data_IF_859265634290
#
_entry.id   IF_859265634290
#
_cell.length_a   1.000
_cell.length_b   1.000
_cell.length_c   1.000
_cell.angle_alpha   90.00
_cell.angle_beta   90.00
_cell.angle_gamma   90.00
#
_symmetry.space_group_name_H-M   'P 1'
#
loop_
_entity.id
_entity.type
_entity.pdbx_description
1 polymer ?
#
# COMPACT_ATOMS: atom_id res chain seq x y z
N UNK A 1 -8.53 -18.45 1.80
CA UNK A 1 -8.96 -17.19 2.02
C UNK A 1 -7.55 -16.52 3.55
N UNK A 2 -7.44 -17.86 3.88
CA UNK A 2 -6.16 -17.73 5.03
C UNK A 2 -4.51 -17.39 4.65
N UNK A 3 -4.62 -17.94 3.55
CA UNK A 3 -3.49 -17.91 3.13
C UNK A 3 -3.42 -16.38 2.13
N UNK A 4 -4.24 -16.17 1.01
CA UNK A 4 -4.44 -14.69 0.66
C UNK A 4 -3.87 -13.68 1.93
N UNK A 5 -4.83 -14.04 2.96
CA UNK A 5 -4.60 -12.90 4.20
C UNK A 5 -2.94 -12.79 4.65
N UNK A 6 -2.61 -14.42 4.46
CA UNK A 6 -1.01 -14.43 4.98
C UNK A 6 -0.19 -13.45 3.80
N UNK A 7 -0.56 -13.52 2.12
CA UNK A 7 0.33 -13.04 1.65
C UNK A 7 0.17 -11.56 1.93
N UNK A 8 -0.47 -10.83 2.24
CA UNK A 8 -0.94 -9.49 2.45
C UNK A 8 0.18 -9.38 3.62
N UNK A 9 -0.54 -9.84 4.67
CA UNK A 9 0.57 -9.98 5.89
C UNK A 9 2.08 -9.74 5.43
N UNK A 10 2.33 -10.95 5.22
CA UNK A 10 4.13 -10.71 4.38
C UNK A 10 4.47 -9.52 3.75
N UNK A 11 3.54 -9.17 2.97
CA UNK A 11 3.98 -8.01 2.29
C UNK A 11 4.43 -6.49 2.92
N UNK A 12 3.23 -6.73 3.52
CA UNK A 12 2.76 -5.19 4.65
C UNK A 12 4.30 -5.10 5.73
N UNK A 13 4.34 -6.50 6.43
CA UNK A 13 5.59 -6.53 7.57
C UNK A 13 6.48 -6.28 6.98
N UNK A 14 7.27 -6.55 5.08
CA UNK A 14 8.40 -6.78 4.79
C UNK A 14 8.52 -5.00 4.27
N UNK A 15 7.48 -4.50 3.70
CA UNK A 15 7.36 -3.14 3.51
C UNK A 15 7.80 -1.84 4.77
N UNK A 16 7.46 -2.40 6.03
CA UNK A 16 7.25 -1.42 7.02
C UNK A 16 8.81 -1.62 7.33
N UNK A 17 9.59 -3.04 7.39
CA UNK A 17 10.84 -3.20 7.46
C UNK A 17 12.07 -2.26 6.47
N UNK A 18 11.31 -1.87 5.53
CA UNK A 18 12.64 -1.06 4.78
C UNK A 18 13.03 0.14 5.74
N UNK A 19 14.29 0.49 5.61
CA UNK A 19 14.74 1.34 6.26
C UNK A 19 15.47 2.41 5.27
N UNK A 20 16.20 3.84 6.11
CA UNK A 20 16.50 4.73 5.16
C UNK A 20 17.35 5.31 5.15
N UNK A 21 18.15 4.26 5.48
CA UNK A 21 20.22 4.31 5.99
C UNK A 21 20.85 3.83 4.61
N UNK A 22 20.84 4.21 3.63
CA UNK A 22 21.23 3.14 2.58
C UNK A 22 22.81 4.21 2.17
N UNK A 23 23.81 3.21 2.18
CA UNK A 23 25.15 3.40 2.18
C UNK A 23 25.59 3.35 0.64
N UNK A 24 25.09 2.22 0.10
CA UNK A 24 25.59 2.03 -0.93
C UNK A 24 24.33 1.50 -2.47
N UNK A 25 24.27 1.42 -3.66
CA UNK A 25 23.60 0.71 -4.56
C UNK A 25 23.10 -0.53 -4.78
N UNK A 26 23.94 -1.34 -4.07
CA UNK A 26 23.76 -2.37 -3.63
C UNK A 26 22.27 -2.74 -2.71
N UNK A 27 22.21 -1.99 -1.62
CA UNK A 27 21.01 -1.34 -0.33
C UNK A 27 20.07 -1.18 -0.97
N UNK A 28 20.33 -1.01 -1.89
CA UNK A 28 19.10 0.00 -2.84
C UNK A 28 18.31 -0.94 -3.58
N UNK A 29 19.18 -1.54 -4.21
CA UNK A 29 18.40 -2.29 -5.24
C UNK A 29 17.75 -3.58 -4.54
N UNK A 30 18.15 -4.51 -2.88
CA UNK A 30 17.76 -5.34 -2.28
C UNK A 30 16.53 -4.80 -1.53
N UNK A 31 16.55 -3.48 -1.24
CA UNK A 31 15.08 -2.79 -0.34
C UNK A 31 13.90 -2.66 -2.12
N UNK A 32 14.69 -2.24 -2.79
CA UNK A 32 13.46 -2.49 -4.05
C UNK A 32 12.92 -3.66 -5.07
N UNK A 33 13.63 -4.86 -4.46
CA UNK A 33 13.83 -5.88 -4.99
C UNK A 33 12.09 -6.29 -3.43
N UNK A 34 12.47 -6.18 -2.28
CA UNK A 34 11.57 -6.62 -1.02
C UNK A 34 10.68 -5.78 -1.44
N UNK A 35 10.30 -4.74 -1.52
CA UNK A 35 9.01 -3.58 -1.56
C UNK A 35 8.44 -3.79 -2.91
N UNK A 36 8.85 -3.95 -3.90
CA UNK A 36 8.31 -4.59 -5.59
C UNK A 36 7.70 -6.10 -5.45
N UNK A 37 8.20 -6.78 -4.42
CA UNK A 37 7.71 -8.24 -4.68
C UNK A 37 6.49 -9.01 -3.99
N UNK A 38 5.63 -8.28 -4.93
CA UNK A 38 4.10 -8.48 -4.93
C UNK A 38 3.29 -8.64 -6.42
N UNK A 39 2.36 -9.30 -6.78
CA UNK A 39 1.48 -9.70 -7.83
C UNK A 39 0.37 -8.29 -7.60
N UNK A 40 -0.01 -7.29 -7.70
CA UNK A 40 -1.41 -6.52 -8.12
C UNK A 40 -2.52 -7.22 -7.54
N UNK A 41 -2.96 -7.72 -8.55
CA UNK A 41 -4.09 -8.57 -8.22
C UNK A 41 -4.23 -9.67 -7.23
N UNK A 42 -2.72 -10.46 -6.40
CA UNK A 42 -2.85 -11.08 -5.15
C UNK A 42 -2.70 -10.19 -4.40
N UNK A 43 -2.20 -9.12 -3.93
CA UNK A 43 -1.79 -8.57 -3.27
C UNK A 43 -3.45 -7.54 -2.89
N UNK A 44 -4.28 -7.13 -3.58
CA UNK A 44 -5.76 -6.36 -3.37
C UNK A 44 -6.86 -7.49 -3.15
N UNK A 45 -6.83 -9.46 -3.06
CA UNK A 45 -7.19 -10.12 -2.99
C UNK A 45 -6.38 -10.18 -1.54
N UNK A 46 -5.57 -10.41 -1.11
CA UNK A 46 -4.94 -10.46 0.55
C UNK A 46 -5.90 -9.76 0.83
N UNK A 47 -5.80 -8.22 0.31
CA UNK A 47 -6.08 -7.02 1.59
C UNK A 47 -7.77 -7.26 2.15
N UNK A 48 -8.42 -7.86 1.02
CA UNK A 48 -9.95 -8.23 1.48
C UNK A 48 -10.17 -9.44 2.34
N UNK A 49 -8.87 -10.72 2.45
CA UNK A 49 -9.21 -11.75 2.69
C UNK A 49 -8.52 -11.59 4.38
N UNK A 50 -7.40 -10.59 4.15
CA UNK A 50 -7.13 -10.31 5.47
C UNK A 50 -8.03 -9.16 6.42
N UNK A 51 -8.91 -8.00 5.86
CA UNK A 51 -10.05 -7.97 5.92
C UNK A 51 -11.08 -8.90 6.08
N UNK A 52 -11.69 -9.75 5.97
CA UNK A 52 -12.34 -10.84 6.62
C UNK A 52 -11.95 -11.60 7.66
N UNK A 53 -10.67 -12.01 8.26
CA UNK A 53 -9.79 -12.57 9.22
C UNK A 53 -9.76 -11.57 10.10
N UNK A 54 -9.74 -9.90 10.15
CA UNK A 54 -10.34 -8.78 11.24
C UNK A 54 -11.22 -9.31 11.47
N UNK A 55 -12.97 -8.71 10.33
CA UNK A 55 -13.84 -9.06 10.98
C UNK A 55 -14.52 -10.28 11.75
N UNK A 56 -13.91 -11.25 11.34
CA UNK A 56 -14.26 -12.74 12.07
C UNK A 56 -13.89 -12.82 13.96
N UNK A 57 -12.99 -11.33 13.68
CA UNK A 57 -12.27 -11.23 15.35
C UNK A 57 -12.86 -10.23 15.73
N UNK A 58 -14.32 -9.97 15.45
CA UNK A 58 -15.22 -8.96 16.18
C UNK A 58 -16.64 -9.88 16.67
N UNK A 59 -16.39 -9.86 18.39
CA UNK A 59 -17.92 -11.39 18.70
C UNK A 59 -19.00 -10.63 18.38
N UNK A 60 -19.51 -9.47 18.57
CA UNK A 60 -21.28 -8.82 18.28
C UNK A 60 -21.34 -9.36 16.98
N UNK A 61 -20.48 -9.06 16.13
CA UNK A 61 -20.58 -9.33 14.45
C UNK A 61 -21.12 -11.40 14.00
N UNK A 62 -19.75 -12.13 14.86
CA UNK A 62 -19.93 -13.37 14.99
C UNK A 62 -21.09 -13.72 15.55
N UNK A 63 -21.40 -13.31 16.79
CA UNK A 63 -22.40 -14.04 17.78
C UNK A 63 -23.80 -13.75 16.54
N UNK A 64 -24.24 -12.59 16.57
CA UNK A 64 -25.01 -11.74 15.37
C UNK A 64 -25.41 -12.50 14.29
N UNK A 65 -24.31 -12.62 13.65
CA UNK A 65 -24.27 -13.68 12.32
C UNK A 65 -24.90 -15.11 12.44
N UNK A 66 -24.21 -15.56 13.36
CA UNK A 66 -25.14 -16.84 14.27
C UNK A 66 -25.98 -17.12 14.68
N UNK A 67 -26.59 -15.97 15.33
CA UNK A 67 -27.99 -16.30 15.42
C UNK A 67 -29.01 -16.22 14.78
N UNK A 68 -29.02 -15.39 13.90
CA UNK A 68 -29.70 -15.32 12.16
C UNK A 68 -29.54 -16.49 11.67
N UNK A 69 -28.39 -17.16 11.18
CA UNK A 69 -28.25 -18.56 10.86
C UNK A 69 -28.98 -19.80 11.93
N UNK A 70 -29.21 -19.62 12.70
CA UNK A 70 -29.82 -20.89 13.80
C UNK A 70 -30.61 -21.70 13.32
N UNK A 71 -31.51 -21.39 12.47
CA UNK A 71 -32.53 -21.91 11.66
C UNK A 71 -31.98 -22.69 10.34
N UNK A 72 -31.91 -23.79 10.00
CA UNK A 72 -31.19 -24.07 8.43
C UNK A 72 -32.24 -23.42 7.13
N UNK A 73 -32.96 -23.31 7.29
CA UNK A 73 -33.80 -22.37 6.40
C UNK A 73 -33.92 -20.80 6.14
N UNK A 74 -33.21 -20.23 6.80
CA UNK A 74 -32.85 -18.73 7.14
C UNK A 74 -31.35 -18.74 6.90
N UNK A 75 -30.73 -19.56 7.49
CA UNK A 75 -28.88 -19.79 6.97
C UNK A 75 -28.92 -19.74 5.40
N UNK A 76 -29.20 -20.61 4.81
CA UNK A 76 -29.50 -20.59 3.55
C UNK A 76 -29.79 -19.59 2.69
N UNK A 77 -31.29 -18.81 3.27
CA UNK A 77 -31.68 -17.60 2.99
C UNK A 77 -30.76 -16.93 3.04
N UNK A 78 -29.94 -16.41 4.06
CA UNK A 78 -28.82 -15.69 3.94
C UNK A 78 -27.57 -15.74 2.90
N UNK A 79 -26.91 -17.16 3.42
CA UNK A 79 -25.66 -17.18 2.77
C UNK A 79 -26.35 -17.01 1.42
N UNK A 80 -27.07 -17.11 0.74
CA UNK A 80 -27.62 -16.73 -1.24
C UNK A 80 -27.77 -15.61 -1.13
N UNK A 81 -28.56 -14.84 -0.11
CA UNK A 81 -28.27 -13.30 -0.30
C UNK A 81 -27.30 -12.62 -0.34
N UNK A 82 -26.06 -13.39 0.58
CA UNK A 82 -24.37 -12.55 0.63
C UNK A 82 -23.88 -13.05 -0.79
N UNK A 83 -23.96 -14.30 -1.10
CA UNK A 83 -23.13 -14.43 -2.51
C UNK A 83 -24.33 -13.74 -4.00
N UNK A 84 -25.69 -13.21 -3.59
CA UNK A 84 -25.88 -12.54 -4.71
C UNK A 84 -25.91 -10.92 -5.01
N UNK A 85 -25.68 -10.88 -2.94
CA UNK A 85 -25.08 -9.26 -2.92
C UNK A 85 -23.93 -8.98 -1.83
N UNK A 86 -22.60 -8.99 -2.06
CA UNK A 86 -21.95 -8.98 -0.92
C UNK A 86 -22.09 -7.65 -0.23
N UNK A 87 -23.04 -6.48 -0.72
CA UNK A 87 -23.22 -5.33 0.53
C UNK A 87 -24.19 -5.46 1.49
N UNK A 88 -24.93 -6.96 1.23
CA UNK A 88 -25.58 -7.58 2.33
C UNK A 88 -24.99 -7.82 3.74
N UNK A 89 -24.10 -7.77 3.91
CA UNK A 89 -23.06 -8.41 5.15
C UNK A 89 -23.24 -6.95 5.73
N UNK A 90 -23.13 -6.18 5.52
CA UNK A 90 -23.03 -4.38 5.98
C UNK A 90 -24.49 -4.30 6.49
N UNK A 91 -25.02 -5.15 6.57
CA UNK A 91 -26.51 -5.22 7.67
C UNK A 91 -26.86 -6.00 8.20
N UNK A 92 -26.10 -6.96 8.91
CA UNK A 92 -25.70 -7.80 9.77
C UNK A 92 -25.82 -7.56 11.22
N UNK A 93 -25.85 -7.90 12.25
CA UNK A 93 -25.93 -7.45 13.15
C UNK A 93 -24.16 -7.62 13.76
N UNK A 94 -24.03 -6.54 14.16
CA UNK A 94 -22.22 -5.98 14.92
C UNK A 94 -21.30 -5.64 13.43
N UNK A 95 -22.39 -5.94 12.21
CA UNK A 95 -21.17 -5.43 10.84
C UNK A 95 -20.73 -3.94 10.90
N UNK A 96 -21.36 -2.77 11.82
CA UNK A 96 -20.32 -1.81 12.23
C UNK A 96 -19.23 -1.67 12.79
N UNK A 97 -19.34 -2.44 13.66
CA UNK A 97 -18.07 -2.74 14.62
C UNK A 97 -16.83 -3.24 14.05
N UNK A 98 -17.57 -4.63 13.08
CA UNK A 98 -16.54 -5.38 12.02
C UNK A 98 -15.61 -4.88 11.20
N UNK A 99 -16.68 -3.66 10.42
CA UNK A 99 -16.35 -2.47 9.43
C UNK A 99 -15.12 -1.62 10.12
N UNK A 100 -15.48 -1.35 11.20
CA UNK A 100 -14.53 -0.16 12.48
C UNK A 100 -13.08 -0.80 12.41
N UNK A 101 -13.21 -2.32 12.68
CA UNK A 101 -12.30 -3.12 13.02
C UNK A 101 -11.07 -2.82 11.44
N UNK A 102 -11.58 -3.58 10.31
CA UNK A 102 -11.34 -3.63 9.00
C UNK A 102 -10.57 -2.03 8.51
N UNK A 103 -10.83 -1.20 9.10
CA UNK A 103 -11.17 -0.05 8.31
C UNK A 103 -10.09 0.45 9.39
N UNK A 104 -9.82 0.36 10.40
CA UNK A 104 -8.88 0.88 11.36
C UNK A 104 -7.68 -0.04 11.15
N UNK A 105 -7.63 -0.89 10.74
CA UNK A 105 -6.02 -1.86 10.67
C UNK A 105 -5.91 -1.97 9.43
N UNK A 106 -6.81 -1.56 8.13
CA UNK A 106 -5.56 -1.59 6.87
C UNK A 106 -5.92 -0.01 6.95
N UNK A 107 -6.06 0.88 7.44
CA UNK A 107 -5.94 2.28 7.53
C UNK A 107 -4.48 2.21 8.56
N UNK A 108 -4.26 1.52 9.38
CA UNK A 108 -3.03 1.55 10.17
C UNK A 108 -1.83 1.01 8.99
N UNK A 109 -1.92 -0.09 8.51
CA UNK A 109 -1.40 -0.57 7.68
C UNK A 109 -0.91 0.08 6.62
N UNK A 110 -1.86 0.57 5.88
CA UNK A 110 -1.10 1.83 4.72
C UNK A 110 -0.86 3.22 4.65
N UNK A 111 -0.91 3.49 6.16
CA UNK A 111 -0.41 4.39 6.92
C UNK A 111 1.16 4.23 7.46
N UNK A 112 1.50 2.96 7.93
CA UNK A 112 2.62 2.94 7.99
C UNK A 112 3.90 2.36 6.82
N UNK A 113 3.34 1.77 5.56
CA UNK A 113 3.98 1.47 4.66
C UNK A 113 4.41 3.04 4.14
N UNK A 114 2.94 3.99 4.13
CA UNK A 114 3.16 5.04 3.68
C UNK A 114 4.66 6.13 4.61
N UNK A 115 4.64 5.82 5.97
CA UNK A 115 5.62 6.25 6.59
C UNK A 115 6.79 6.26 6.12
N UNK A 116 6.87 4.69 5.90
CA UNK A 116 8.58 4.21 5.59
C UNK A 116 8.60 4.72 4.53
N UNK A 117 7.60 4.49 3.42
CA UNK A 117 8.01 5.96 2.40
C UNK A 117 8.52 6.72 1.89
N UNK A 118 7.85 7.95 2.97
CA UNK A 118 7.83 9.15 3.34
C UNK A 118 9.54 9.26 3.27
N UNK A 119 9.93 8.54 4.70
CA UNK A 119 10.95 8.55 5.26
C UNK A 119 12.56 8.21 4.49
N UNK A 120 12.30 6.81 3.63
CA UNK A 120 12.98 6.80 2.53
C UNK A 120 13.15 7.89 1.32
N UNK A 121 11.74 8.00 0.86
CA UNK A 121 11.78 8.98 -0.10
C UNK A 121 12.92 10.75 0.77
N UNK A 122 12.34 10.99 1.67
CA UNK A 122 13.02 11.91 2.43
C UNK A 122 14.91 11.57 2.09
N UNK A 123 15.38 10.27 2.65
CA UNK A 123 16.84 9.69 2.66
C UNK A 123 17.52 9.92 1.13
N UNK A 124 16.20 9.91 0.08
CA UNK A 124 16.97 10.11 -1.29
C UNK A 124 17.62 11.93 -1.17
N UNK A 125 16.88 12.40 -0.55
CA UNK A 125 17.47 14.53 -0.60
C UNK A 125 18.33 14.74 0.17
N UNK A 126 18.58 13.65 1.63
CA UNK A 126 19.20 13.73 2.10
C UNK A 126 21.28 12.99 1.93
N UNK A 127 20.89 11.68 1.06
CA UNK A 127 21.97 11.06 0.69
C UNK A 127 22.52 12.10 -0.67
N UNK A 128 21.53 12.65 -1.93
CA UNK A 128 21.96 13.45 -3.13
C UNK A 128 23.38 13.97 -3.20
N UNK A 129 23.57 14.58 -1.67
CA UNK A 129 25.41 15.34 -1.96
C UNK A 129 26.63 14.55 -1.85
N UNK A 130 26.37 13.34 -1.23
CA UNK A 130 26.96 12.21 -0.78
C UNK A 130 27.61 11.72 -2.74
N UNK A 131 29.00 11.31 -2.40
CA UNK A 131 29.79 10.89 -3.67
C UNK A 131 29.07 9.37 -4.26
N UNK A 132 29.00 8.56 -3.72
CA UNK A 132 28.47 7.45 -4.26
C UNK A 132 27.00 7.56 -4.21
N UNK A 133 26.37 8.37 -4.01
CA UNK A 133 24.64 8.56 -4.45
C UNK A 133 24.66 9.08 -6.08
N UNK A 134 25.50 9.68 -6.56
CA UNK A 134 25.90 10.43 -7.37
C UNK A 134 26.15 9.70 -8.76
N UNK A 135 27.12 8.08 -8.14
CA UNK A 135 27.25 7.32 -9.30
C UNK A 135 26.14 6.65 -9.72
N UNK A 136 26.16 6.66 -11.27
CA UNK A 136 25.25 6.34 -11.90
C UNK A 136 24.98 4.93 -11.88
N UNK A 137 23.99 4.59 -11.68
CA UNK A 137 23.22 3.05 -11.72
C UNK A 137 23.83 2.30 -12.57
N UNK A 138 24.60 1.06 -12.65
CA UNK A 138 24.73 0.11 -13.71
C UNK A 138 23.57 -0.58 -14.51
N UNK A 139 23.34 -0.56 -15.71
CA UNK A 139 22.03 -1.51 -16.06
C UNK A 139 21.28 -1.38 -15.79
N UNK A 140 20.62 -0.23 -16.27
CA UNK A 140 19.28 0.42 -15.86
C UNK A 140 18.31 -0.27 -16.75
N UNK A 141 18.31 -1.03 -17.80
CA UNK A 141 17.20 -1.43 -18.34
C UNK A 141 16.96 -3.46 -17.60
N UNK A 142 18.09 -3.93 -17.28
CA UNK A 142 18.21 -5.03 -16.86
C UNK A 142 17.49 -5.22 -15.28
N UNK A 143 17.83 -3.67 -14.62
CA UNK A 143 17.10 -3.64 -13.35
C UNK A 143 15.76 -3.34 -13.29
N UNK A 144 15.63 -2.59 -14.58
CA UNK A 144 14.00 -1.97 -14.68
C UNK A 144 13.56 -3.71 -15.12
N UNK A 145 14.27 -4.58 -16.07
CA UNK A 145 13.13 -5.21 -16.47
C UNK A 145 13.04 -6.73 -14.90
N UNK A 146 14.03 -6.64 -14.14
CA UNK A 146 13.88 -7.37 -13.05
C UNK A 146 12.76 -7.07 -11.94
N UNK A 147 13.17 -5.33 -12.06
CA UNK A 147 11.15 -4.89 -11.21
C UNK A 147 10.36 -5.10 -12.17
N UNK A 148 9.87 -5.04 -13.10
CA UNK A 148 8.61 -5.61 -13.58
C UNK A 148 8.66 -7.15 -13.26
N UNK A 149 9.58 -8.25 -13.25
CA UNK A 149 9.89 -9.66 -13.27
C UNK A 149 9.06 -9.77 -11.97
N UNK A 150 9.68 -9.59 -11.23
CA UNK A 150 9.05 -9.37 -9.95
C UNK A 150 8.08 -8.86 -9.36
N UNK A 151 7.93 -7.57 -9.81
CA UNK A 151 6.31 -7.94 -9.75
C UNK A 151 4.98 -7.88 -10.09
N UNK A 152 5.34 -9.29 -11.40
CA UNK A 152 4.20 -10.23 -11.53
C UNK A 152 4.40 -11.30 -11.17
N UNK A 153 5.58 -11.48 -10.16
CA UNK A 153 5.26 -13.05 -8.97
C UNK A 153 4.41 -12.76 -7.70
N UNK A 154 3.54 -13.76 -7.85
CA UNK A 154 2.92 -13.78 -6.81
C UNK A 154 3.75 -14.32 -5.45
N UNK A 155 3.72 -13.26 -4.36
CA UNK A 155 3.57 -14.10 -2.92
C UNK A 155 3.62 -15.28 -2.66
N UNK A 156 4.47 -16.19 -2.16
CA UNK A 156 4.07 -17.68 -1.77
C UNK A 156 3.82 -17.56 0.24
N UNK A 157 2.55 -17.97 -0.01
CA UNK A 157 1.60 -17.57 1.38
C UNK A 157 2.81 -18.94 2.04
N UNK A 158 2.98 -17.80 3.49
CA UNK A 158 3.58 -18.54 4.57
C UNK A 158 2.62 -19.87 5.51
N UNK A 159 2.59 -21.03 5.45
CA UNK A 159 2.06 -21.56 5.79
C UNK A 159 1.81 -21.69 7.45
N UNK A 160 2.62 -21.64 8.37
CA UNK A 160 2.51 -20.71 9.37
C UNK A 160 1.58 -19.54 9.51
N UNK A 161 2.08 -18.85 9.42
CA UNK A 161 1.18 -17.64 9.36
C UNK A 161 -0.07 -17.64 8.77
N UNK A 162 -0.16 -18.69 7.88
CA UNK A 162 -1.95 -18.90 7.74
C UNK A 162 -2.53 -19.46 8.61
N UNK A 163 -1.81 -20.76 9.43
CA UNK A 163 -2.51 -21.25 10.41
C UNK A 163 -2.88 -20.07 11.30
N UNK A 164 -1.89 -19.31 11.28
CA UNK A 164 -1.84 -17.88 12.87
C UNK A 164 -3.37 -17.25 12.83
N UNK A 165 -3.46 -16.95 11.14
CA UNK A 165 -4.77 -16.18 11.11
C UNK A 165 -5.92 -16.85 10.81
N UNK A 166 -5.69 -18.41 10.71
CA UNK A 166 -7.08 -18.70 10.73
C UNK A 166 -7.36 -19.06 12.07
N UNK A 167 -6.57 -19.26 12.92
CA UNK A 167 -6.85 -19.26 14.32
C UNK A 167 -7.26 -18.15 15.12
N UNK A 168 -6.80 -16.94 14.62
CA UNK A 168 -7.05 -15.89 14.73
C UNK A 168 -8.69 -15.17 14.72
N UNK A 169 -9.00 -15.84 13.11
CA UNK A 169 -10.37 -15.87 12.69
C UNK A 169 -11.10 -16.86 13.35
N UNK A 170 -11.22 -17.83 14.02
CA UNK A 170 -11.60 -19.52 14.97
C UNK A 170 -12.07 -18.92 15.70
N UNK A 171 -10.72 -18.33 16.62
CA UNK A 171 -10.74 -17.92 18.18
C UNK A 171 -11.72 -16.54 18.40
N UNK A 172 -12.00 -15.56 17.62
CA UNK A 172 -11.94 -14.23 17.74
C UNK A 172 -10.84 -13.68 18.55
N UNK A 173 -10.07 -14.38 19.05
CA UNK A 173 -8.86 -13.61 19.82
C UNK A 173 -7.78 -13.48 19.11
N UNK A 174 -6.97 -12.29 18.95
CA UNK A 174 -5.31 -11.49 18.40
C UNK A 174 -5.67 -10.41 18.63
N UNK A 175 -6.59 -9.54 18.40
CA UNK A 175 -6.57 -7.92 18.75
C UNK A 175 -6.89 -7.04 19.13
N UNK A 176 -6.57 -5.45 19.92
CA UNK A 176 -7.54 -4.92 20.56
C UNK A 176 -9.00 -4.86 20.20
N UNK A 177 -9.68 -4.63 21.11
CA UNK A 177 -11.27 -4.29 20.60
C UNK A 177 -11.20 -2.74 20.34
N UNK A 178 -11.70 -2.45 18.99
CA UNK A 178 -11.97 -1.31 18.22
C UNK A 178 -13.20 -1.00 18.70
N UNK A 179 -12.84 0.32 19.67
CA UNK A 179 -14.49 1.05 20.05
C UNK A 179 -15.20 1.67 19.37
N UNK A 180 -14.70 2.34 18.21
CA UNK A 180 -15.32 3.14 17.25
C UNK A 180 -15.90 1.96 15.96
N UNK A 181 -17.22 2.31 15.80
CA UNK A 181 -17.74 1.79 13.96
C UNK A 181 -17.11 2.20 12.85
N UNK A 182 -17.25 1.52 12.08
CA UNK A 182 -16.86 2.83 11.02
C UNK A 182 -18.15 3.75 10.11
N UNK A 183 -18.16 4.94 9.65
CA UNK A 183 -18.64 5.52 9.18
C UNK A 183 -19.43 5.08 7.63
N UNK A 184 -20.53 4.55 7.52
CA UNK A 184 -20.99 4.16 6.39
C UNK A 184 -20.95 5.80 5.00
N UNK A 185 -20.88 5.30 3.80
CA UNK A 185 -20.66 3.98 3.04
C UNK A 185 -19.67 3.35 3.12
N UNK A 186 -19.28 2.10 3.18
CA UNK A 186 -18.19 1.22 3.26
C UNK A 186 -17.86 1.10 1.92
N UNK A 187 -16.72 0.93 1.18
CA UNK A 187 -15.55 0.55 -0.05
C UNK A 187 -16.32 -1.18 -0.28
N UNK A 188 -16.59 -1.14 -1.54
CA UNK A 188 -16.77 -2.80 -1.86
C UNK A 188 -15.52 -3.37 -1.36
N UNK A 189 -14.39 -3.32 -0.73
CA UNK A 189 -13.66 -4.65 -0.53
C UNK A 189 -14.10 -4.41 1.27
N UNK A 190 -14.63 -3.88 1.68
CA UNK A 190 -15.34 -3.79 3.07
C UNK A 190 -16.11 -4.52 2.99
N UNK A 191 -17.19 -4.38 2.22
CA UNK A 191 -18.32 -4.89 1.95
C UNK A 191 -18.00 -6.62 1.80
N UNK A 192 -16.62 -6.70 1.08
CA UNK A 192 -16.81 -7.95 0.55
C UNK A 192 -15.68 -8.88 1.94
N UNK A 193 -15.63 -8.36 2.58
CA UNK A 193 -14.40 -8.71 3.74
C UNK A 193 -15.63 -8.40 4.81
N UNK A 194 -16.79 -8.43 4.64
CA UNK A 194 -18.01 -8.12 5.82
C UNK A 194 -18.41 -10.02 5.06
N UNK A 195 -18.59 -9.73 3.80
CA UNK A 195 -19.40 -11.26 3.37
C UNK A 195 -18.40 -12.71 3.72
N UNK A 196 -17.29 -12.11 3.48
CA UNK A 196 -16.59 -13.40 3.56
C UNK A 196 -16.68 -14.00 4.82
N UNK A 197 -16.64 -12.66 5.94
CA UNK A 197 -16.81 -13.26 7.24
C UNK A 197 -18.17 -14.13 7.68
N UNK A 198 -18.49 -13.50 7.06
CA UNK A 198 -20.21 -14.21 7.44
C UNK A 198 -20.73 -15.10 7.09
N UNK A 199 -19.91 -15.30 5.98
CA UNK A 199 -19.87 -17.03 5.09
C UNK A 199 -19.22 -17.56 5.68
N UNK A 200 -18.19 -17.47 6.57
CA UNK A 200 -17.22 -18.29 7.47
C UNK A 200 -17.80 -18.70 8.90
N UNK A 201 -18.78 -17.37 9.54
CA UNK A 201 -19.41 -17.45 10.77
C UNK A 201 -20.75 -18.59 10.58
N UNK A 202 -21.21 -18.71 9.36
CA UNK A 202 -22.68 -19.50 8.69
C UNK A 202 -21.96 -21.02 8.50
N UNK A 203 -20.56 -21.38 8.74
CA UNK A 203 -20.40 -22.32 7.89
C UNK A 203 -20.07 -22.22 6.80
N UNK A 204 -20.16 -21.86 5.78
CA UNK A 204 -20.11 -21.36 4.00
C UNK A 204 -19.21 -21.04 3.81
N UNK A 205 -18.25 -20.96 4.22
CA UNK A 205 -16.50 -20.32 3.32
C UNK A 205 -15.73 -21.58 3.22
N UNK A 206 -16.60 -22.71 3.12
CA UNK A 206 -15.37 -23.90 3.46
C UNK A 206 -15.27 -24.75 2.04
N UNK A 207 -14.91 -25.84 1.71
CA UNK A 207 -14.35 -26.08 0.19
C UNK A 207 -16.13 -26.30 -1.12
N UNK A 208 -17.31 -26.66 -0.34
CA UNK A 208 -18.14 -26.71 -1.30
C UNK A 208 -18.65 -25.54 -1.89
N UNK A 209 -18.15 -24.44 -1.59
CA UNK A 209 -18.11 -22.64 -1.67
C UNK A 209 -17.22 -22.07 -2.17
N UNK A 210 -16.25 -22.89 -2.61
CA UNK A 210 -14.45 -22.60 -2.56
C UNK A 210 -14.15 -21.48 -4.01
N UNK A 211 -14.81 -22.11 -5.11
CA UNK A 211 -15.03 -20.91 -6.22
C UNK A 211 -15.86 -19.35 -6.11
N UNK A 212 -16.67 -19.43 -5.51
CA UNK A 212 -18.05 -18.55 -4.97
C UNK A 212 -17.33 -17.79 -3.91
N UNK A 213 -16.76 -18.30 -2.94
CA UNK A 213 -16.02 -17.53 -2.13
C UNK A 213 -14.37 -16.88 -2.43
N UNK A 214 -14.26 -17.70 -3.29
CA UNK A 214 -12.76 -16.92 -4.55
C UNK A 214 -13.02 -15.74 -5.31
N UNK A 215 -14.41 -15.88 -5.54
CA UNK A 215 -14.81 -14.53 -6.48
C UNK A 215 -14.99 -13.64 -5.33
N UNK A 216 -15.50 -13.45 -4.46
CA UNK A 216 -16.10 -12.56 -3.36
C UNK A 216 -14.16 -11.87 -3.12
N UNK A 217 -13.32 -12.53 -3.14
CA UNK A 217 -12.21 -11.64 -3.16
C UNK A 217 -11.72 -10.60 -4.12
N UNK A 218 -12.26 -10.73 -5.50
CA UNK A 218 -12.11 -9.61 -6.31
C UNK A 218 -13.09 -8.36 -6.38
N UNK A 219 -11.65 -7.14 -6.18
CA UNK A 219 -12.33 -6.02 -6.31
C UNK A 219 -11.50 -5.43 -7.72
N UNK A 220 -12.48 -4.41 -7.88
CA UNK A 220 -11.55 -3.62 -9.16
C UNK A 220 -10.72 -2.00 -8.82
N UNK A 221 -11.02 -1.97 -7.41
CA UNK A 221 -10.32 -1.05 -7.04
C UNK A 221 -8.77 -1.00 -6.59
N UNK A 222 -8.72 -1.84 -5.55
CA UNK A 222 -7.43 -2.77 -5.05
C UNK A 222 -6.27 -2.55 -6.41
N UNK A 223 -6.55 -3.62 -7.49
CA UNK A 223 -5.64 -4.08 -8.60
C UNK A 223 -5.60 -2.93 -9.85
N UNK A 224 -6.06 -2.18 -9.36
CA UNK A 224 -6.34 -0.65 -10.64
C UNK A 224 -5.39 0.24 -9.78
N UNK A 225 -5.20 0.79 -8.70
CA UNK A 225 -4.36 1.63 -7.93
C UNK A 225 -3.20 0.81 -7.92
N UNK A 226 -3.05 -0.80 -7.11
CA UNK A 226 -1.87 -1.15 -7.46
C UNK A 226 -0.99 -1.29 -8.49
N UNK A 227 -1.91 -1.64 -9.83
CA UNK A 227 -1.25 -1.21 -10.78
C UNK A 227 -0.62 0.20 -11.44
N UNK A 228 -1.68 1.16 -11.16
CA UNK A 228 -0.86 2.74 -11.37
C UNK A 228 0.18 2.84 -10.56
N UNK A 229 0.81 1.93 -8.97
CA UNK A 229 1.68 2.30 -8.26
C UNK A 229 2.83 1.88 -8.88
N UNK A 230 2.73 0.29 -10.08
CA UNK A 230 3.80 -0.03 -10.44
C UNK A 230 3.82 0.45 -11.68
N UNK A 231 3.26 1.09 -12.30
CA UNK A 231 3.17 1.98 -13.91
C UNK A 231 4.12 2.87 -13.20
N UNK A 232 3.96 3.52 -12.11
CA UNK A 232 4.77 4.59 -11.95
C UNK A 232 6.29 4.09 -11.55
N UNK A 233 6.25 3.27 -10.88
CA UNK A 233 7.74 3.15 -10.46
C UNK A 233 8.68 2.46 -11.78
N UNK A 234 7.75 2.17 -12.77
CA UNK A 234 8.60 1.79 -14.08
C UNK A 234 9.08 2.96 -14.84
N UNK A 235 8.14 3.87 -14.92
CA UNK A 235 8.43 4.98 -15.18
C UNK A 235 9.80 6.04 -14.56
N UNK A 236 9.79 5.80 -13.46
CA UNK A 236 10.50 6.48 -12.85
C UNK A 236 11.82 5.82 -12.42
N UNK A 237 12.23 4.61 -12.99
CA UNK A 237 13.18 3.90 -12.98
C UNK A 237 13.96 3.61 -14.18
N UNK A 238 13.06 3.86 -15.47
CA UNK A 238 13.27 4.03 -16.82
C UNK A 238 14.27 5.31 -17.22
N UNK A 239 13.68 6.22 -16.09
CA UNK A 239 14.35 8.08 -16.20
C UNK A 239 15.43 7.74 -15.28
N UNK A 240 15.59 7.40 -14.23
CA UNK A 240 16.73 7.38 -13.29
C UNK A 240 17.94 7.09 -13.69
N UNK A 241 19.02 7.84 -12.87
CA UNK A 241 20.67 8.02 -13.32
C UNK A 241 21.30 7.71 -12.03
N UNK A 242 21.69 8.66 -11.21
CA UNK A 242 22.04 8.29 -10.03
C UNK A 242 21.39 7.69 -8.85
N UNK A 243 22.27 6.67 -8.24
CA UNK A 243 21.78 6.20 -6.77
C UNK A 243 20.48 7.09 -6.27
N UNK A 244 20.42 8.23 -5.65
CA UNK A 244 19.33 8.84 -5.07
C UNK A 244 18.63 8.58 -5.72
N UNK A 245 18.13 8.62 -6.86
CA UNK A 245 16.94 8.47 -7.99
C UNK A 245 16.40 7.37 -7.54
N UNK A 246 16.75 6.47 -7.47
CA UNK A 246 16.65 4.70 -7.26
C UNK A 246 15.46 4.73 -5.94
N UNK A 247 16.36 5.44 -5.22
CA UNK A 247 15.46 6.18 -3.45
C UNK A 247 14.58 6.61 -3.57
N UNK A 248 14.40 7.74 -4.24
CA UNK A 248 13.36 8.59 -4.84
C UNK A 248 11.86 7.41 -5.18
N UNK A 249 12.47 6.67 -6.22
CA UNK A 249 11.58 5.87 -6.84
C UNK A 249 10.60 4.74 -5.61
N UNK A 250 12.12 4.01 -5.29
CA UNK A 250 11.71 3.42 -3.96
C UNK A 250 10.75 4.03 -2.98
N UNK A 251 10.79 5.11 -2.50
CA UNK A 251 10.47 6.22 -1.60
C UNK A 251 8.85 6.02 -2.18
N UNK A 252 8.86 6.91 -2.68
CA UNK A 252 7.60 7.37 -3.63
C UNK A 252 6.23 6.29 -4.27
N UNK A 253 7.29 5.33 -5.22
CA UNK A 253 6.04 4.84 -5.88
C UNK A 253 6.49 2.85 -5.53
N UNK A 254 7.23 2.83 -5.06
CA UNK A 254 7.14 1.19 -4.36
C UNK A 254 6.27 1.21 -2.29
N UNK A 255 6.70 2.13 -2.13
CA UNK A 255 5.89 2.29 -0.49
C UNK A 255 4.58 3.43 -0.25
N UNK A 256 5.30 4.84 -0.98
CA UNK A 256 4.63 5.59 -0.22
C UNK A 256 2.53 5.72 -1.53
N UNK A 257 3.09 5.10 -2.78
CA UNK A 257 1.61 4.78 -3.46
C UNK A 257 1.07 3.50 -3.11
N UNK A 258 1.81 2.50 -2.70
CA UNK A 258 1.19 1.16 -2.34
C UNK A 258 0.31 1.38 -0.97
N UNK A 259 1.14 2.10 0.03
CA UNK A 259 0.30 2.66 1.55
C UNK A 259 -0.88 3.34 1.21
N UNK A 260 -1.04 3.99 -0.17
CA UNK A 260 -2.22 4.93 -0.44
C UNK A 260 -3.14 3.98 -1.00
N UNK A 261 -2.72 3.30 -1.98
CA UNK A 261 -3.63 2.08 -2.38
C UNK A 261 -4.59 1.14 -1.04
N UNK A 262 -3.73 0.81 -0.14
CA UNK A 262 -4.20 0.03 1.23
C UNK A 262 -5.66 1.16 1.91
N UNK A 263 -4.59 2.11 1.97
CA UNK A 263 -5.39 3.07 2.82
C UNK A 263 -7.16 3.70 1.48
N UNK A 264 -6.88 3.66 0.66
CA UNK A 264 -8.17 3.56 -0.07
C UNK A 264 -9.35 2.44 -0.14
N UNK A 265 -7.97 1.18 -0.59
CA UNK A 265 -9.22 0.32 -0.08
C UNK A 265 -9.97 0.64 1.40
N UNK A 266 -9.65 0.65 2.34
CA UNK A 266 -9.70 0.91 3.20
C UNK A 266 -11.40 1.56 3.76
N UNK A 267 -10.82 2.65 2.71
CA UNK A 267 -12.60 3.79 2.65
C UNK A 267 -11.83 5.40 3.17
N UNK A 268 -10.87 5.60 3.92
CA UNK A 268 -9.84 6.82 4.07
C UNK A 268 -9.37 7.17 2.97
N UNK A 269 -9.60 8.48 2.25
CA UNK A 269 -8.87 9.42 1.42
C UNK A 269 -7.41 9.28 2.10
N UNK A 270 -6.05 9.21 2.02
CA UNK A 270 -5.11 9.47 2.95
C UNK A 270 -4.89 10.97 2.16
N UNK A 271 -4.24 12.29 3.13
CA UNK A 271 -4.13 13.30 3.26
C UNK A 271 -3.56 13.30 1.88
N UNK A 272 -4.00 14.08 0.55
CA UNK A 272 -3.39 14.21 -0.84
C UNK A 272 -1.96 14.77 -0.07
N UNK A 273 -1.12 14.59 -0.62
CA UNK A 273 0.51 15.11 0.11
C UNK A 273 0.95 16.27 0.05
N UNK A 274 1.41 16.86 0.87
CA UNK A 274 1.78 18.25 0.88
C UNK A 274 2.43 18.84 -0.39
N UNK A 275 2.36 19.96 -0.85
CA UNK A 275 3.44 20.06 -2.25
C UNK A 275 4.55 19.90 -2.19
N UNK A 276 5.37 19.01 -2.89
CA UNK A 276 6.56 18.82 -2.80
C UNK A 276 7.13 20.61 -2.83
N UNK A 277 8.01 21.28 -1.82
CA UNK A 277 8.86 22.67 -1.91
C UNK A 277 9.69 21.88 -3.50
N UNK A 278 9.21 22.32 -4.48
CA UNK A 278 10.56 22.11 -5.94
C UNK A 278 11.87 22.73 -4.82
N UNK A 279 12.23 22.05 -5.22
CA UNK A 279 14.28 21.78 -4.96
C UNK A 279 14.15 23.44 -6.12
N UNK A 280 14.67 24.25 -4.65
CA UNK A 280 15.44 25.76 -4.83
C UNK A 280 16.28 25.61 -6.20
N UNK A 281 16.31 26.46 -6.98
CA UNK A 281 16.87 27.10 -8.09
C UNK A 281 18.07 27.26 -7.77
N UNK A 282 19.12 26.29 -8.32
CA UNK A 282 20.31 26.26 -8.79
C UNK A 282 20.24 28.11 -8.58
N UNK A 283 21.00 28.33 -7.36
CA UNK A 283 21.81 29.89 -7.58
C UNK A 283 22.48 30.19 -8.56
N UNK A 284 21.65 30.87 -9.59
CA UNK A 284 22.78 31.71 -10.45
C UNK A 284 24.53 31.92 -10.11
N UNK A 285 25.21 31.00 -10.42
CA UNK A 285 26.77 31.82 -10.71
C UNK A 285 26.73 32.86 -10.95
N UNK A 286 26.98 33.99 -9.54
CA UNK A 286 27.83 35.52 -9.77
C UNK A 286 28.88 35.16 -11.02
N UNK A 287 28.28 35.20 -12.09
CA UNK A 287 29.24 36.12 -13.40
C UNK A 287 29.48 38.06 -12.94
N UNK A 288 29.98 38.19 -12.32
CA UNK A 288 30.53 39.59 -12.53
C UNK A 288 32.16 39.91 -11.42
N UNK A 289 32.82 39.20 -12.35
CA UNK A 289 34.25 39.55 -12.02
C UNK A 289 34.68 41.15 -12.39
N UNK A 290 34.49 42.04 -11.43
CA UNK A 290 34.50 43.60 -11.53
C UNK A 290 36.15 43.72 -11.93
N UNK A 291 36.49 43.82 -13.28
CA UNK A 291 37.24 44.69 -13.99
C UNK A 291 36.52 45.87 -14.44
N UNK A 292 37.09 46.68 -13.13
CA UNK A 292 37.23 48.57 -13.62
C UNK A 292 37.94 49.00 -14.49
N UNK A 293 37.98 49.24 -15.80
CA UNK A 293 38.61 49.76 -16.69
C UNK A 293 37.58 51.48 -16.84
N UNK A 294 38.45 52.44 -16.23
CA UNK A 294 37.91 54.07 -16.22
C UNK A 294 38.08 53.92 -17.39
N UNK A 295 37.69 54.49 -17.91
CA UNK A 295 37.85 55.65 -19.93
C UNK A 295 37.63 56.89 -19.56
N UNK A 296 38.40 57.82 -19.04
CA UNK A 296 38.76 59.13 -19.02
C UNK A 296 38.30 59.69 -20.07
N UNK A 297 36.86 61.05 -20.14
CA UNK A 297 36.44 61.50 -21.03
C UNK A 297 37.09 62.85 -21.04
N UNK A 298 38.18 63.44 -21.22
CA UNK A 298 38.42 64.56 -22.01
C UNK A 298 37.54 65.58 -22.62
N UNK A 299 37.25 66.59 -22.25
CA UNK A 299 36.52 67.27 -23.42
C UNK A 299 37.16 68.51 -24.04
N UNK A 300 36.55 68.99 -24.95
CA UNK A 300 37.60 69.88 -25.61
C UNK A 300 37.98 71.05 -25.17
N UNK A 301 38.90 71.94 -25.44
CA UNK A 301 39.45 73.12 -25.76
C UNK A 301 39.22 73.94 -26.19
N UNK A 302 38.69 75.46 -25.53
CA UNK A 302 38.12 76.50 -26.15
C UNK A 302 39.21 76.95 -25.78
N UNK A 303 39.47 78.61 -26.94
CA UNK A 303 41.08 78.70 -26.57
C UNK A 303 40.74 80.39 -25.87
N UNK A 304 42.10 81.04 -25.90
CA UNK A 304 42.16 82.13 -26.09
C UNK A 304 43.82 82.35 -26.09
#
# INVERSE_FOLDING_TARGET
MAEAAAAYETYVSQAKEIQANFTDGESIQASLRKGESYEAKQLAQGVIAYGAVLALQEPTFVAGVRELGREPAQRQQIINQIFADPAYAAQLPGADAAAGRVVAELTADGAAVHKAGSAVKQSAYDVQRQKWSKEFVKEREARLAAAKQISSQPIAPSTDLSAQLLQAALSGTGLPSVTAGAEKPYTPAVQRSLAIAALAALGAAGDDNATQVSALLEDNVGPSCLNLSKLNLYQCLAVSKPHYEDVFCLGQHVLMDTGQCITKVAGKIAPVGEPIPLPAAPAALDAASNTTNAVQTEGPKGGK
#
